data_IF_860296379888
#
_entry.id   IF_860296379888
#
_cell.length_a   1.000
_cell.length_b   1.000
_cell.length_c   1.000
_cell.angle_alpha   90.00
_cell.angle_beta   90.00
_cell.angle_gamma   90.00
#
_symmetry.space_group_name_H-M   'P 1'
#
loop_
_entity.id
_entity.type
_entity.pdbx_description
1 polymer ?
#
# COMPACT_ATOMS: atom_id res chain seq x y z
N UNK A 1 2.09 10.35 6.20
CA UNK A 1 1.96 9.10 4.93
C UNK A 1 1.04 8.43 5.20
N UNK A 2 0.82 7.82 6.10
CA UNK A 2 -0.66 7.15 6.72
C UNK A 2 -1.89 7.91 7.30
N UNK A 3 -2.84 7.10 6.66
CA UNK A 3 -4.16 7.27 6.58
C UNK A 3 -4.33 7.34 8.36
N UNK A 4 -4.22 5.76 8.44
CA UNK A 4 -4.03 5.76 10.20
C UNK A 4 -2.79 4.17 10.47
N UNK A 5 -2.52 4.23 11.97
CA UNK A 5 -1.65 3.94 12.37
C UNK A 5 -2.13 2.55 13.44
N UNK A 6 -2.11 1.70 13.45
CA UNK A 6 -2.55 0.59 14.05
C UNK A 6 -2.01 -0.08 14.81
N UNK A 7 -2.18 0.10 16.35
CA UNK A 7 -1.22 -0.54 17.41
C UNK A 7 -1.25 -2.01 17.45
N UNK A 8 -0.15 -2.66 18.21
CA UNK A 8 -0.20 -3.96 18.99
C UNK A 8 -1.18 -3.83 19.56
N UNK A 9 -2.01 -4.95 20.15
CA UNK A 9 -2.78 -5.58 21.17
C UNK A 9 -2.46 -6.57 21.92
N UNK A 10 -2.40 -6.26 23.17
CA UNK A 10 -2.50 -8.07 24.11
C UNK A 10 -3.71 -8.34 24.15
N UNK A 11 -3.85 -10.13 23.53
CA UNK A 11 -4.91 -10.79 23.72
C UNK A 11 -5.97 -10.48 25.04
N UNK A 12 -5.49 -9.82 26.70
CA UNK A 12 -6.32 -9.42 27.26
C UNK A 12 -7.04 -8.18 26.94
N UNK A 13 -6.83 -7.36 26.19
CA UNK A 13 -7.55 -6.11 25.48
C UNK A 13 -8.67 -6.18 24.91
N UNK A 14 -8.86 -7.66 24.55
CA UNK A 14 -10.22 -8.23 23.51
C UNK A 14 -11.29 -8.63 24.91
N UNK A 15 -11.36 -9.07 26.17
CA UNK A 15 -12.36 -8.87 26.92
C UNK A 15 -13.06 -7.71 27.71
N UNK A 16 -13.98 -7.84 27.38
CA UNK A 16 -14.85 -6.35 27.08
C UNK A 16 -14.40 -5.28 26.27
N UNK A 17 -14.13 -5.86 25.29
CA UNK A 17 -13.75 -4.64 24.12
C UNK A 17 -15.26 -4.58 23.67
N UNK A 18 -15.62 -3.22 23.66
CA UNK A 18 -17.00 -2.91 22.72
C UNK A 18 -16.73 -3.45 20.68
N UNK A 19 -17.55 -3.80 20.02
CA UNK A 19 -17.76 -3.63 18.97
C UNK A 19 -17.10 -2.63 17.96
N UNK A 20 -17.14 -1.34 18.35
CA UNK A 20 -16.38 -0.12 17.81
C UNK A 20 -14.98 -0.21 18.15
N UNK A 21 -14.80 -0.65 19.39
CA UNK A 21 -13.56 -0.38 19.52
C UNK A 21 -12.55 -1.97 19.38
N UNK A 22 -12.93 -2.89 18.63
CA UNK A 22 -12.93 -3.81 17.81
C UNK A 22 -12.82 -3.30 16.37
N UNK A 23 -13.53 -3.03 15.68
CA UNK A 23 -13.17 -1.81 14.21
C UNK A 23 -12.37 -1.07 14.42
N UNK A 24 -12.03 -0.18 15.58
CA UNK A 24 -11.07 0.87 15.41
C UNK A 24 -9.55 0.57 15.87
N UNK A 25 -9.64 -0.60 15.89
CA UNK A 25 -8.69 -1.71 16.05
C UNK A 25 -8.34 -2.59 15.27
N UNK A 26 -8.73 -3.03 14.29
CA UNK A 26 -8.56 -4.10 13.08
C UNK A 26 -9.28 -3.94 11.44
N UNK A 27 -10.03 -2.90 11.60
CA UNK A 27 -10.90 -2.80 10.41
C UNK A 27 -9.90 -1.47 9.67
N UNK A 28 -9.52 -1.99 8.78
CA UNK A 28 -9.46 -0.97 7.72
C UNK A 28 -10.14 -0.69 6.74
N UNK A 29 -11.31 1.11 6.77
CA UNK A 29 -11.46 1.28 5.69
C UNK A 29 -11.04 2.45 4.79
N UNK A 30 -12.03 2.39 3.91
CA UNK A 30 -11.59 3.50 2.78
C UNK A 30 -10.21 2.63 1.78
N UNK A 31 -10.41 2.07 1.65
CA UNK A 31 -8.45 1.19 0.87
C UNK A 31 -8.73 1.49 -0.70
N UNK A 32 -9.80 1.71 -1.12
CA UNK A 32 -9.87 1.89 -2.72
C UNK A 32 -10.83 3.29 -2.63
N UNK A 33 -10.34 4.14 -2.45
CA UNK A 33 -10.62 5.66 -2.72
C UNK A 33 -10.22 6.36 -4.46
N UNK A 34 -10.74 6.45 -5.46
CA UNK A 34 -10.66 6.60 -6.74
C UNK A 34 -9.71 8.33 -6.49
N UNK A 35 -8.56 7.74 -7.32
CA UNK A 35 -7.46 9.53 -7.35
C UNK A 35 -6.46 9.32 -5.88
N UNK A 36 -6.99 8.40 -5.14
CA UNK A 36 -5.86 8.28 -3.90
C UNK A 36 -5.35 6.70 -3.85
N UNK A 37 -3.57 6.96 -2.98
CA UNK A 37 -3.37 5.54 -2.50
C UNK A 37 -3.41 5.91 -0.96
N UNK A 38 -4.50 4.95 -0.33
CA UNK A 38 -4.66 5.21 1.15
C UNK A 38 -3.38 4.34 1.08
N UNK A 39 -2.88 4.26 2.58
CA UNK A 39 -1.97 3.39 3.20
C UNK A 39 -2.07 3.60 4.66
N UNK A 40 -1.60 1.65 5.20
CA UNK A 40 -2.35 2.04 6.78
C UNK A 40 -0.71 1.35 7.23
N UNK A 41 -0.57 1.90 8.52
CA UNK A 41 0.42 1.52 9.17
C UNK A 41 -0.14 0.34 9.81
N UNK A 42 0.53 -0.97 10.62
CA UNK A 42 0.82 -1.78 11.31
C UNK A 42 1.47 -1.90 12.35
N UNK A 43 1.49 -2.01 13.37
CA UNK A 43 2.26 -2.15 14.60
C UNK A 43 2.76 -3.91 14.48
N UNK A 44 2.11 -4.78 13.96
CA UNK A 44 1.82 -6.10 13.86
C UNK A 44 2.45 -6.40 12.42
N UNK A 45 3.76 -6.64 12.89
CA UNK A 45 4.83 -6.83 11.91
C UNK A 45 5.47 -5.94 10.86
N UNK A 46 4.98 -4.38 11.52
CA UNK A 46 5.61 -3.45 10.63
C UNK A 46 4.82 -3.10 9.59
N UNK A 47 3.90 -3.91 9.16
CA UNK A 47 3.24 -4.03 7.64
C UNK A 47 2.85 -3.15 7.20
N UNK A 48 2.55 -2.29 5.62
CA UNK A 48 1.83 -1.39 5.46
C UNK A 48 0.82 -1.91 4.72
N UNK A 49 -0.16 -1.83 4.50
CA UNK A 49 -1.45 -2.68 4.18
C UNK A 49 -2.35 -1.40 3.00
N UNK A 50 -2.31 -1.42 2.08
CA UNK A 50 -2.78 0.02 0.68
C UNK A 50 -3.46 -0.73 -0.32
N UNK A 51 -4.26 0.74 -0.60
CA UNK A 51 -4.97 0.74 -1.70
C UNK A 51 -4.34 1.51 -2.85
N UNK A 52 -3.97 1.95 -4.24
CA UNK A 52 -4.27 2.33 -5.26
C UNK A 52 -4.76 2.58 -5.84
N UNK A 53 -6.05 3.06 -5.93
CA UNK A 53 -7.28 3.83 -7.59
C UNK A 53 -6.57 4.67 -8.30
N UNK A 54 -5.94 4.52 -8.68
CA UNK A 54 -5.65 5.70 -10.15
C UNK A 54 -6.94 6.13 -11.04
N UNK A 55 -7.83 6.96 -10.89
CA UNK A 55 -8.89 7.62 -11.52
C UNK A 55 -8.29 8.26 -12.85
N UNK A 56 -7.98 9.32 -13.04
CA UNK A 56 -7.94 9.87 -14.10
C UNK A 56 -6.43 10.24 -14.61
N UNK A 57 -5.56 10.37 -13.69
CA UNK A 57 -4.30 10.71 -13.31
C UNK A 57 -3.41 8.85 -12.59
N UNK A 58 -2.19 9.14 -13.06
CA UNK A 58 -1.58 8.13 -12.21
C UNK A 58 -0.46 8.24 -11.01
N UNK A 59 -0.69 7.44 -10.03
CA UNK A 59 -0.58 7.54 -8.48
C UNK A 59 0.63 7.68 -8.10
N UNK A 60 1.59 7.98 -7.38
CA UNK A 60 2.96 7.64 -7.22
C UNK A 60 2.86 7.18 -6.05
N UNK A 61 4.06 6.09 -5.36
CA UNK A 61 4.08 6.26 -4.24
C UNK A 61 4.45 7.40 -3.28
N UNK A 62 4.24 7.63 -2.07
CA UNK A 62 4.74 8.75 -1.94
C UNK A 62 6.70 8.40 -1.28
N UNK A 63 7.23 9.87 -0.86
CA UNK A 63 8.49 9.41 0.10
C UNK A 63 8.40 9.23 1.22
N UNK A 64 8.79 8.39 2.06
CA UNK A 64 9.07 8.69 3.60
C UNK A 64 9.13 9.56 4.61
N UNK A 65 8.12 9.85 5.01
CA UNK A 65 7.97 11.03 6.16
C UNK A 65 8.17 10.20 7.63
N UNK A 66 8.14 9.10 7.54
CA UNK A 66 8.69 8.85 9.45
C UNK A 66 9.11 7.82 8.73
N UNK A 67 10.10 7.31 9.83
CA UNK A 67 10.66 8.48 10.40
C UNK A 67 11.63 9.66 10.27
N UNK A 68 12.05 9.90 10.74
CA UNK A 68 12.63 11.36 10.40
C UNK A 68 13.56 11.43 9.96
N UNK A 69 14.58 10.02 9.90
CA UNK A 69 16.07 9.49 9.67
C UNK A 69 16.00 9.26 7.94
N UNK A 70 14.52 9.17 7.52
CA UNK A 70 14.13 8.59 6.07
C UNK A 70 13.53 9.38 5.66
N UNK A 71 13.35 10.58 5.96
CA UNK A 71 12.37 11.73 5.11
C UNK A 71 12.92 12.02 3.88
N UNK A 72 11.93 11.52 3.18
CA UNK A 72 12.14 11.75 1.44
C UNK A 72 13.09 10.68 0.96
N UNK A 73 13.51 10.12 1.47
CA UNK A 73 13.95 8.57 0.98
C UNK A 73 12.59 7.79 0.05
N UNK A 74 13.21 6.80 -0.90
CA UNK A 74 12.10 6.34 -1.61
C UNK A 74 11.43 5.52 -0.69
N UNK A 75 9.66 5.71 -0.90
CA UNK A 75 9.10 4.02 -0.04
C UNK A 75 9.56 2.96 0.10
N UNK A 76 10.22 2.72 -0.68
CA UNK A 76 10.44 1.01 -0.63
C UNK A 76 12.51 1.17 -0.30
N UNK A 77 13.07 2.22 0.45
CA UNK A 77 13.90 1.98 0.41
C UNK A 77 14.57 0.77 1.29
N UNK A 78 13.95 0.57 1.96
CA UNK A 78 14.28 -0.61 3.07
C UNK A 78 12.80 -1.56 3.62
N UNK A 79 12.17 -1.42 2.43
CA UNK A 79 10.88 -2.29 1.84
C UNK A 79 10.86 -3.10 0.94
N UNK A 80 9.96 -3.93 0.48
CA UNK A 80 9.94 -4.91 -0.57
C UNK A 80 7.32 -4.34 -0.81
N UNK A 81 7.27 -4.32 -2.09
CA UNK A 81 5.97 -4.13 -2.01
C UNK A 81 5.36 -5.57 -2.81
N UNK A 82 4.38 -6.31 -1.87
CA UNK A 82 3.50 -6.95 -3.09
C UNK A 82 2.21 -6.54 -3.50
N UNK A 83 2.28 -6.19 -4.94
CA UNK A 83 0.78 -5.94 -5.12
C UNK A 83 -0.38 -6.79 -5.83
N UNK A 84 -1.34 -6.70 -5.68
CA UNK A 84 -2.53 -7.52 -6.61
C UNK A 84 -3.79 -6.63 -7.16
N UNK A 85 -3.95 -6.67 -8.13
CA UNK A 85 -5.12 -6.07 -9.22
C UNK A 85 -6.20 -6.65 -8.65
N UNK A 86 -7.27 -5.81 -8.26
CA UNK A 86 -8.64 -6.59 -7.99
C UNK A 86 -9.71 -5.73 -8.44
N UNK A 87 -9.07 -5.06 -9.56
CA UNK A 87 -10.30 -3.88 -10.19
C UNK A 87 -10.38 -4.18 -11.80
N UNK A 88 -10.22 -3.37 -12.77
CA UNK A 88 -10.22 -3.34 -14.10
C UNK A 88 -8.89 -3.23 -14.50
N UNK A 89 -8.34 -3.29 -15.96
CA UNK A 89 -7.00 -3.21 -16.42
C UNK A 89 -5.91 -1.97 -15.95
N UNK A 90 -4.49 -2.23 -15.61
CA UNK A 90 -4.10 -1.35 -15.28
C UNK A 90 -2.16 -1.29 -15.53
N UNK A 91 -1.53 -0.32 -15.41
CA UNK A 91 0.04 -0.60 -15.31
C UNK A 91 0.40 -0.41 -13.96
N UNK A 92 1.33 -1.12 -13.58
CA UNK A 92 2.42 -0.16 -12.53
C UNK A 92 3.70 0.34 -13.43
N UNK A 93 4.68 1.21 -12.94
CA UNK A 93 5.73 1.57 -13.50
C UNK A 93 6.70 1.72 -12.31
N UNK A 94 7.95 0.74 -12.49
CA UNK A 94 8.88 0.87 -11.51
C UNK A 94 10.11 0.97 -12.39
N UNK A 95 10.47 1.95 -11.61
CA UNK A 95 11.70 2.37 -12.02
C UNK A 95 12.03 3.00 -13.60
N UNK A 96 10.98 2.97 -14.54
CA UNK A 96 11.02 3.17 -15.54
C UNK A 96 10.29 2.30 -16.30
N UNK A 97 10.27 0.98 -15.72
CA UNK A 97 9.93 0.17 -16.53
C UNK A 97 8.24 -0.03 -16.36
N UNK A 98 7.54 -0.43 -17.28
CA UNK A 98 5.90 0.03 -17.20
C UNK A 98 5.40 -1.74 -17.52
N UNK A 99 4.70 -2.29 -16.61
CA UNK A 99 4.33 -3.60 -16.46
C UNK A 99 2.78 -3.67 -16.57
N UNK A 100 2.32 -4.30 -17.29
CA UNK A 100 0.43 -4.66 -17.61
C UNK A 100 0.10 -5.48 -16.34
N UNK A 101 -0.68 -4.97 -15.82
CA UNK A 101 -1.74 -5.58 -14.59
C UNK A 101 -3.05 -6.01 -15.37
N UNK A 102 -3.96 -6.83 -15.54
CA UNK A 102 -4.62 -7.33 -15.95
C UNK A 102 -5.67 -7.47 -13.78
N UNK A 103 -6.69 -8.01 -13.78
CA UNK A 103 -7.29 -8.61 -13.28
C UNK A 103 -6.89 -9.85 -12.28
N UNK A 104 -6.50 -9.63 -10.93
CA UNK A 104 -5.95 -10.54 -10.42
C UNK A 104 -4.49 -11.02 -10.71
N UNK A 105 -3.82 -10.46 -11.61
CA UNK A 105 -2.64 -10.36 -11.42
C UNK A 105 -1.86 -9.72 -10.61
N UNK A 106 -0.75 -10.13 -10.25
CA UNK A 106 -0.02 -9.46 -9.37
C UNK A 106 1.55 -9.44 -9.91
N UNK A 107 2.36 -7.91 -8.72
CA UNK A 107 3.42 -7.60 -9.02
C UNK A 107 4.46 -7.65 -7.47
N UNK A 108 5.34 -8.60 -7.64
CA UNK A 108 6.42 -8.48 -6.70
C UNK A 108 7.37 -7.10 -7.25
N UNK A 109 7.42 -5.68 -6.43
CA UNK A 109 8.12 -4.50 -6.56
C UNK A 109 9.54 -4.90 -5.30
N UNK A 110 10.81 -5.29 -6.01
CA UNK A 110 12.09 -5.30 -5.35
C UNK A 110 12.14 -4.00 -4.12
N UNK A 111 13.06 -4.25 -2.93
CA UNK A 111 13.31 -3.42 -1.91
C UNK A 111 14.41 -2.79 -2.71
N UNK A 112 14.55 -1.53 -2.39
CA UNK A 112 14.86 0.20 -3.25
C UNK A 112 14.82 0.56 -4.17
N UNK A 113 13.96 -0.03 -4.97
CA UNK A 113 13.03 0.33 -5.89
C UNK A 113 12.46 2.23 -5.44
N UNK A 114 12.89 3.15 -6.33
CA UNK A 114 12.75 4.44 -6.24
C UNK A 114 11.40 4.85 -6.43
N UNK A 115 11.09 5.18 -7.94
CA UNK A 115 9.76 5.47 -8.43
C UNK A 115 9.07 4.32 -9.01
N UNK A 116 7.82 4.12 -8.13
CA UNK A 116 6.53 3.53 -8.49
C UNK A 116 5.46 4.08 -8.56
N UNK A 117 4.69 4.04 -9.85
CA UNK A 117 3.46 4.61 -10.09
C UNK A 117 2.54 3.59 -10.32
N UNK A 118 0.90 3.75 -10.23
CA UNK A 118 0.35 3.07 -10.45
C UNK A 118 -0.86 3.85 -10.99
N UNK A 119 -1.65 3.39 -12.48
CA UNK A 119 -2.28 4.08 -13.57
C UNK A 119 -3.84 3.01 -13.83
N UNK A 120 -4.97 3.77 -14.22
CA UNK A 120 -5.49 2.67 -14.70
C UNK A 120 -5.95 2.83 -16.23
N UNK A 121 -5.95 1.72 -17.01
CA UNK A 121 -6.23 2.08 -19.01
C UNK A 121 -7.93 2.39 -19.04
N UNK A 122 -8.81 2.81 -17.98
CA UNK A 122 -9.79 3.20 -18.54
C UNK A 122 -10.31 3.63 -16.73
N UNK A 123 -10.44 5.02 -16.59
CA UNK A 123 -10.71 5.88 -15.20
C UNK A 123 -12.30 5.27 -15.25
N UNK A 124 -13.21 4.96 -16.42
CA UNK A 124 -14.47 4.81 -16.08
C UNK A 124 -14.60 3.37 -15.31
N UNK A 125 -13.71 2.23 -15.28
CA UNK A 125 -13.25 1.11 -14.55
C UNK A 125 -11.67 0.72 -14.65
N UNK A 126 -11.91 1.61 -13.02
CA UNK A 126 -9.96 2.00 -12.57
C UNK A 126 -10.07 0.72 -12.17
N UNK A 127 -8.56 0.55 -12.22
CA UNK A 127 -7.57 -0.42 -11.33
C UNK A 127 -7.62 -0.26 -10.05
N UNK A 128 -7.63 -0.72 -9.12
CA UNK A 128 -7.66 -1.41 -7.54
C UNK A 128 -6.59 -2.10 -7.32
N UNK A 129 -5.40 -1.64 -7.22
CA UNK A 129 -3.89 -2.52 -6.18
C UNK A 129 -3.99 -2.40 -5.23
N UNK A 130 -4.59 -3.74 -4.85
CA UNK A 130 -4.33 -4.24 -3.17
C UNK A 130 -2.70 -4.08 -2.96
N UNK A 131 -2.26 -3.73 -2.02
CA UNK A 131 -0.96 -3.02 -1.42
C UNK A 131 -0.55 -3.60 -0.56
N UNK A 132 0.70 -4.44 0.03
CA UNK A 132 1.28 -4.99 1.24
C UNK A 132 2.69 -5.08 1.07
N UNK A 133 3.23 -3.52 2.23
CA UNK A 133 4.33 -3.26 1.70
C UNK A 133 4.84 -4.21 3.78
N UNK A 134 6.36 -5.05 3.14
CA UNK A 134 6.75 -5.22 4.56
C UNK A 134 8.41 -4.59 4.69
N UNK A 135 8.86 -4.50 5.76
CA UNK A 135 10.40 -4.66 5.90
C UNK A 135 11.44 -5.71 5.02
N UNK A 136 12.24 -4.78 4.39
CA UNK A 136 13.25 -5.61 3.78
C UNK A 136 14.74 -5.35 4.02
N UNK A 137 15.64 -6.42 4.08
CA UNK A 137 16.90 -5.89 4.29
C UNK A 137 17.91 -6.99 3.00
N UNK A 138 17.11 -7.32 1.81
CA UNK A 138 17.74 -7.97 0.71
C UNK A 138 16.97 -7.65 -0.15
N UNK A 139 17.84 -6.99 -1.48
CA UNK A 139 17.08 -7.06 -2.66
C UNK A 139 16.77 -8.41 -3.53
N UNK A 140 15.74 -8.57 -4.09
CA UNK A 140 15.28 -9.56 -5.28
C UNK A 140 14.38 -9.11 -6.47
N UNK A 141 14.94 -9.85 -7.24
CA UNK A 141 14.33 -8.90 -8.39
C UNK A 141 13.00 -10.63 -9.11
#
# INVERSE_FOLDING_TARGET
MYDKVYQATHPDMMDGASNQQLRDRYLIEGLFVPGKISLNYSHHERMIIGGATPAETALSLPTQSEPPSLAGAPFLQARELGVVNIGGAGSITVDGETIQLGFRDGLYVPMGSSEVSFASNNSAEPAKFYLVATPAHARYD
#
